data_IF_364182849360
#
_entry.id   IF_364182849360
#
_cell.length_a   1.000
_cell.length_b   1.000
_cell.length_c   1.000
_cell.angle_alpha   90.00
_cell.angle_beta   90.00
_cell.angle_gamma   90.00
#
_symmetry.space_group_name_H-M   'P 1'
#
loop_
_entity.id
_entity.type
_entity.pdbx_description
1 polymer ?
#
# COMPACT_ATOMS: atom_id res chain seq x y z
N UNK A 1 -27.06 27.02 -7.15
CA UNK A 1 -25.78 25.68 -7.88
C UNK A 1 -24.15 25.75 -7.18
N UNK A 2 -24.34 24.37 -6.76
CA UNK A 2 -22.81 24.55 -5.45
C UNK A 2 -21.99 24.41 -6.59
N UNK A 3 -20.72 25.42 -7.14
CA UNK A 3 -19.87 25.14 -8.27
C UNK A 3 -19.06 24.13 -7.62
N UNK A 4 -18.86 23.09 -9.00
CA UNK A 4 -17.64 22.29 -9.06
C UNK A 4 -16.14 22.51 -8.25
N UNK A 5 -15.54 21.64 -7.42
CA UNK A 5 -14.01 22.69 -7.45
C UNK A 5 -13.26 21.81 -8.19
N UNK A 6 -12.69 22.82 -9.43
CA UNK A 6 -11.92 22.23 -10.57
C UNK A 6 -10.12 22.74 -10.45
N UNK A 7 -10.09 22.79 -9.29
CA UNK A 7 -8.63 22.85 -8.43
C UNK A 7 -7.82 21.45 -8.72
N UNK A 8 -6.62 21.23 -9.23
CA UNK A 8 -5.83 20.06 -8.90
C UNK A 8 -6.51 19.20 -7.68
N UNK A 9 -5.84 19.64 -6.71
CA UNK A 9 -6.57 18.75 -5.50
C UNK A 9 -8.28 18.54 -5.50
N UNK A 10 -9.28 18.88 -5.90
CA UNK A 10 -10.53 18.82 -5.69
C UNK A 10 -10.67 18.28 -6.70
N UNK A 11 -10.01 17.70 -8.03
CA UNK A 11 -10.05 16.69 -8.95
C UNK A 11 -9.41 15.79 -8.50
N UNK A 12 -8.01 15.56 -8.09
CA UNK A 12 -7.31 14.24 -7.43
C UNK A 12 -8.06 13.72 -6.12
N UNK A 13 -8.74 14.74 -5.60
CA UNK A 13 -9.90 14.04 -4.18
C UNK A 13 -10.79 13.29 -4.98
N UNK A 14 -11.38 13.51 -5.89
CA UNK A 14 -12.60 12.82 -6.86
C UNK A 14 -11.71 11.55 -7.54
N UNK A 15 -10.70 11.78 -7.85
CA UNK A 15 -9.89 10.40 -8.54
C UNK A 15 -9.72 9.39 -7.41
N UNK A 16 -9.18 9.89 -5.97
CA UNK A 16 -8.74 8.71 -4.95
C UNK A 16 -9.75 8.54 -4.45
N UNK A 17 -11.17 9.18 -4.45
CA UNK A 17 -12.22 8.77 -3.57
C UNK A 17 -12.62 7.61 -4.50
N UNK A 18 -12.59 7.70 -5.91
CA UNK A 18 -13.29 7.07 -6.96
C UNK A 18 -12.88 5.63 -6.92
N UNK A 19 -11.55 5.62 -6.82
CA UNK A 19 -10.87 4.33 -6.89
C UNK A 19 -10.03 3.80 -5.86
N UNK A 20 -10.58 3.99 -4.47
CA UNK A 20 -10.28 3.19 -3.62
C UNK A 20 -11.81 2.90 -2.83
N UNK A 21 -13.00 3.32 -3.25
CA UNK A 21 -14.02 3.03 -3.08
C UNK A 21 -14.04 4.21 -1.67
N UNK A 22 -13.21 4.75 -1.21
CA UNK A 22 -13.94 5.78 -0.13
C UNK A 22 -14.44 6.47 -0.21
N UNK A 23 -15.65 7.29 -0.22
CA UNK A 23 -16.65 8.56 0.06
C UNK A 23 -15.50 9.36 1.31
N UNK A 24 -14.44 10.15 0.48
CA UNK A 24 -13.98 10.92 1.83
C UNK A 24 -14.63 11.55 2.16
N UNK A 25 -15.16 11.41 3.54
CA UNK A 25 -15.59 12.05 4.86
C UNK A 25 -14.74 12.02 5.50
N UNK A 26 -13.13 12.63 5.87
CA UNK A 26 -12.62 12.62 6.74
C UNK A 26 -12.62 11.85 7.69
N UNK A 27 -11.03 10.45 7.02
CA UNK A 27 -10.46 10.04 7.31
C UNK A 27 -9.43 10.47 7.69
N UNK A 28 -9.18 10.50 9.57
CA UNK A 28 -7.79 11.25 10.03
C UNK A 28 -6.51 9.82 10.33
N UNK A 29 -7.26 8.83 9.75
CA UNK A 29 -6.33 7.82 10.23
C UNK A 29 -6.14 6.68 9.61
N UNK A 30 -4.77 6.98 9.26
CA UNK A 30 -4.23 5.64 7.98
C UNK A 30 -4.16 4.23 8.12
N UNK A 31 -5.11 3.86 7.95
CA UNK A 31 -5.64 2.52 8.44
C UNK A 31 -6.08 1.67 7.47
N UNK A 32 -5.00 0.55 7.03
CA UNK A 32 -4.79 -0.22 6.12
C UNK A 32 -6.24 -1.22 5.85
N UNK A 33 -7.03 -1.25 5.44
CA UNK A 33 -8.52 -1.91 5.51
C UNK A 33 -8.05 -2.33 3.85
N UNK A 34 -8.79 -3.64 3.89
CA UNK A 34 -9.01 -4.47 2.81
C UNK A 34 -10.31 -2.97 2.15
N UNK A 35 -10.49 -2.89 0.93
CA UNK A 35 -11.90 -2.65 0.75
C UNK A 35 -13.12 -3.51 0.48
N UNK A 36 -14.04 -3.20 1.12
CA UNK A 36 -15.26 -4.08 1.27
C UNK A 36 -16.22 -3.43 -0.04
N UNK A 37 -15.75 -3.49 -0.98
CA UNK A 37 -16.33 -3.19 -2.10
C UNK A 37 -17.73 -4.13 -2.62
N UNK A 38 -18.71 -3.92 -2.41
CA UNK A 38 -20.25 -4.98 -2.84
C UNK A 38 -20.51 -4.56 -3.54
N UNK A 39 -19.67 -2.85 -3.77
CA UNK A 39 -20.62 -2.38 -5.21
C UNK A 39 -19.32 -0.70 -5.27
N UNK A 40 -18.46 -0.73 -6.13
CA UNK A 40 -17.68 0.23 -6.33
C UNK A 40 -16.38 0.59 -5.69
N UNK A 41 -15.03 1.23 -6.31
CA UNK A 41 -13.91 0.78 -6.24
C UNK A 41 -13.02 0.00 -7.10
N UNK A 42 -11.72 0.06 -7.94
CA UNK A 42 -11.18 -0.05 -8.49
C UNK A 42 -10.06 -1.59 -8.01
N UNK A 43 -10.23 -1.51 -6.61
CA UNK A 43 -9.39 -2.54 -6.32
C UNK A 43 -8.35 -1.79 -5.65
N UNK A 44 -8.11 -0.43 -5.92
CA UNK A 44 -7.14 0.09 -5.57
C UNK A 44 -7.05 0.73 -4.02
N UNK A 45 -5.73 0.73 -3.32
CA UNK A 45 -5.75 0.36 -2.27
C UNK A 45 -4.66 1.82 -1.54
N UNK A 46 -5.29 2.90 -1.21
CA UNK A 46 -4.61 4.23 -0.62
C UNK A 46 -3.59 4.26 0.56
N UNK A 47 -2.33 3.80 0.28
CA UNK A 47 -1.46 3.50 1.01
C UNK A 47 -0.31 4.62 1.22
N UNK A 48 0.36 5.17 2.05
CA UNK A 48 1.38 6.02 2.86
C UNK A 48 2.74 5.94 2.14
N UNK A 49 3.07 7.03 1.37
CA UNK A 49 4.38 7.23 0.48
C UNK A 49 5.31 6.65 1.11
N UNK A 50 5.41 7.02 2.64
CA UNK A 50 6.52 6.76 3.59
C UNK A 50 6.99 5.21 4.18
N UNK A 51 5.67 4.51 3.61
CA UNK A 51 6.22 3.11 3.90
C UNK A 51 7.09 2.35 2.35
N UNK A 52 6.71 2.97 1.61
CA UNK A 52 7.77 2.68 0.37
C UNK A 52 9.20 2.89 0.86
N UNK A 53 9.94 1.67 0.91
CA UNK A 53 11.12 2.08 1.02
C UNK A 53 12.14 1.99 -0.51
N UNK A 54 12.51 2.97 -0.53
CA UNK A 54 13.80 3.23 -1.89
C UNK A 54 14.77 2.38 -2.66
N UNK A 55 15.26 1.74 -1.21
CA UNK A 55 16.54 1.01 -1.74
C UNK A 55 16.25 -0.43 -2.12
N UNK A 56 15.32 -0.64 -1.82
CA UNK A 56 14.69 -1.83 -2.53
C UNK A 56 13.37 -2.16 -2.98
N UNK A 57 12.95 -0.34 -3.53
CA UNK A 57 11.89 -0.41 -4.87
C UNK A 57 10.58 -1.27 -4.26
N UNK A 58 10.12 -1.17 -2.59
CA UNK A 58 8.82 -1.82 -2.19
C UNK A 58 8.39 -1.17 -1.08
N UNK A 59 7.07 -1.23 -1.03
CA UNK A 59 6.36 -1.01 0.26
C UNK A 59 6.70 -1.96 1.35
N UNK A 60 6.88 -2.15 2.08
CA UNK A 60 7.60 -3.15 3.25
C UNK A 60 5.79 -2.99 4.19
N UNK A 61 5.41 -1.89 4.44
CA UNK A 61 3.90 -2.15 5.05
C UNK A 61 2.80 -3.33 4.27
N UNK A 62 2.83 -2.96 3.14
CA UNK A 62 1.71 -3.79 2.37
C UNK A 62 2.79 -5.37 1.97
N UNK A 63 3.79 -5.41 1.73
CA UNK A 63 4.54 -6.50 1.67
C UNK A 63 4.19 -7.46 2.89
N UNK A 64 4.25 -6.79 4.11
CA UNK A 64 3.92 -7.38 5.31
C UNK A 64 2.84 -7.51 5.14
N UNK A 65 1.75 -6.94 5.11
CA UNK A 65 0.36 -7.41 5.77
C UNK A 65 0.06 -8.57 4.15
N UNK A 66 0.40 -8.63 3.52
CA UNK A 66 0.17 -9.47 2.39
C UNK A 66 0.76 -10.97 2.42
N UNK A 67 2.26 -11.17 3.70
CA UNK A 67 2.59 -11.98 3.74
C UNK A 67 1.85 -12.43 4.82
N UNK A 68 1.67 -11.67 5.76
CA UNK A 68 0.86 -12.11 7.39
C UNK A 68 -0.15 -13.28 6.72
N UNK A 69 -1.28 -12.28 5.69
CA UNK A 69 -2.04 -12.80 5.44
C UNK A 69 -2.41 -14.01 4.58
N UNK A 70 -1.01 -14.17 3.93
CA UNK A 70 -0.85 -15.40 3.00
C UNK A 70 -0.07 -16.44 3.50
N UNK A 71 1.08 -16.11 3.89
CA UNK A 71 1.76 -17.27 4.15
C UNK A 71 2.38 -16.49 5.80
N UNK A 72 1.71 -16.73 6.74
CA UNK A 72 2.11 -16.05 8.54
C UNK A 72 3.22 -16.86 8.78
N UNK A 73 3.87 -18.43 8.09
CA UNK A 73 4.98 -18.63 8.91
C UNK A 73 6.10 -18.48 7.82
N UNK A 74 6.03 -17.65 6.70
CA UNK A 74 7.18 -16.84 5.93
C UNK A 74 7.34 -15.30 6.46
N UNK A 75 6.13 -15.28 6.91
CA UNK A 75 6.24 -13.45 6.87
C UNK A 75 6.92 -13.54 8.69
N UNK A 76 6.43 -14.53 9.77
CA UNK A 76 7.81 -14.77 10.97
C UNK A 76 9.38 -15.08 10.11
N UNK A 77 9.47 -15.73 9.79
CA UNK A 77 10.57 -15.79 9.27
C UNK A 77 11.79 -15.22 8.39
N UNK A 78 11.07 -13.78 7.33
CA UNK A 78 11.88 -13.45 6.72
C UNK A 78 12.08 -11.99 7.58
N UNK A 79 10.92 -11.54 8.89
CA UNK A 79 11.54 -10.58 10.14
C UNK A 79 10.83 -9.26 9.02
N UNK A 80 10.34 -9.16 8.63
CA UNK A 80 9.88 -7.57 7.95
C UNK A 80 9.23 -6.24 8.95
N UNK A 81 9.22 -6.70 9.76
CA UNK A 81 8.67 -5.45 10.88
C UNK A 81 10.35 -4.67 11.79
N UNK A 82 11.18 -5.77 11.56
CA UNK A 82 12.42 -5.00 12.57
C UNK A 82 13.34 -5.26 11.45
N UNK A 83 14.31 -4.04 11.55
CA UNK A 83 15.60 -3.62 11.02
C UNK A 83 16.86 -4.70 10.88
N UNK A 84 16.51 -5.99 10.90
CA UNK A 84 17.63 -7.19 11.47
C UNK A 84 18.23 -7.85 9.86
N UNK A 85 19.26 -8.16 9.91
CA UNK A 85 19.92 -8.54 9.19
C UNK A 85 19.47 -10.01 8.08
N UNK A 86 18.68 -10.35 8.98
CA UNK A 86 17.26 -11.55 7.99
C UNK A 86 16.61 -10.20 7.58
N UNK A 87 15.57 -9.80 7.41
CA UNK A 87 15.01 -8.64 6.72
C UNK A 87 15.74 -8.35 5.67
N UNK A 88 17.04 -7.83 6.00
CA UNK A 88 18.13 -7.30 4.53
C UNK A 88 18.60 -7.88 3.73
N UNK A 89 18.70 -9.06 4.26
CA UNK A 89 19.01 -10.61 3.31
C UNK A 89 18.13 -10.98 2.39
N UNK A 90 16.74 -11.04 3.10
CA UNK A 90 15.49 -10.91 2.34
C UNK A 90 15.12 -10.42 1.60
N UNK A 91 15.44 -8.72 1.43
CA UNK A 91 15.01 -7.76 0.78
C UNK A 91 16.24 -7.82 -0.23
N UNK A 92 17.41 -7.84 0.24
CA UNK A 92 18.13 -8.16 -1.05
C UNK A 92 18.45 -9.34 -2.32
N UNK A 93 17.44 -10.38 -1.99
CA UNK A 93 17.33 -11.17 -2.93
C UNK A 93 15.94 -11.06 -3.76
N UNK A 94 15.00 -10.34 -2.91
CA UNK A 94 13.80 -9.91 -3.46
C UNK A 94 14.07 -8.97 -4.58
N UNK A 95 15.00 -7.83 -4.55
CA UNK A 95 15.55 -6.78 -5.43
C UNK A 95 15.86 -7.51 -6.41
N UNK A 96 16.98 -8.33 -6.13
CA UNK A 96 18.10 -9.02 -7.54
C UNK A 96 17.08 -10.12 -7.76
N UNK A 97 15.61 -10.60 -7.51
CA UNK A 97 14.89 -11.21 -8.54
C UNK A 97 13.52 -10.41 -9.54
N UNK A 98 13.44 -9.40 -8.35
CA UNK A 98 12.57 -7.95 -9.52
C UNK A 98 13.51 -7.77 -10.53
N UNK A 99 15.14 -7.53 -10.12
CA UNK A 99 16.01 -6.75 -10.93
C UNK A 99 16.04 -7.94 -12.38
N UNK A 100 16.30 -9.20 -12.21
CA UNK A 100 16.74 -10.02 -13.31
C UNK A 100 15.28 -10.25 -14.19
N UNK A 101 13.66 -9.74 -13.69
CA UNK A 101 12.38 -10.32 -13.88
C UNK A 101 11.49 -9.62 -14.81
N UNK A 102 12.49 -8.30 -14.18
CA UNK A 102 11.11 -7.18 -13.63
C UNK A 102 9.99 -7.77 -13.22
#
# INVERSE_FOLDING_TARGET
>A
MTTTDTTEKGLESLIVSTMAGALVRGSVDGSLGEPVALYGGTGWILVHWQDYNREYAVDLVQLQAFLDATQPAVAAAVDLAHDSPTRRKFLARLQGEISKRG
#
